data_IF_913276141157
#
_entry.id   IF_913276141157
#
_cell.length_a   1.000
_cell.length_b   1.000
_cell.length_c   1.000
_cell.angle_alpha   90.00
_cell.angle_beta   90.00
_cell.angle_gamma   90.00
#
_symmetry.space_group_name_H-M   'P 1'
#
loop_
_entity.id
_entity.type
_entity.pdbx_description
1 polymer ?
#
# COMPACT_ATOMS: atom_id res chain seq x y z
N UNK A 1 10.48 12.97 -20.27
CA UNK A 1 9.48 11.94 -19.86
C UNK A 1 9.73 12.98 -18.13
N UNK A 2 8.72 13.13 -17.80
CA UNK A 2 8.32 14.44 -16.72
C UNK A 2 7.65 13.39 -16.06
N UNK A 3 9.09 12.68 -14.40
CA UNK A 3 7.50 12.49 -13.39
C UNK A 3 7.88 13.51 -12.83
N UNK A 4 6.20 13.92 -13.33
CA UNK A 4 5.69 14.77 -12.25
C UNK A 4 4.98 14.27 -11.17
N UNK A 5 5.45 14.70 -9.98
CA UNK A 5 4.97 13.85 -8.87
C UNK A 5 4.00 15.08 -8.07
N UNK A 6 2.49 14.14 -7.22
CA UNK A 6 1.97 15.09 -6.98
C UNK A 6 0.96 15.99 -6.53
N UNK A 7 -0.38 15.04 -6.55
CA UNK A 7 -1.40 15.88 -6.42
C UNK A 7 -2.36 14.65 -5.48
N UNK A 8 -3.11 14.66 -4.08
CA UNK A 8 -3.56 13.77 -3.51
C UNK A 8 -3.70 12.50 -3.52
N UNK A 9 -3.24 11.90 -3.14
CA UNK A 9 -2.69 10.47 -2.61
C UNK A 9 -4.00 9.48 -2.78
N UNK A 10 -4.57 9.43 -3.70
CA UNK A 10 -5.85 8.18 -3.59
C UNK A 10 -4.87 6.95 -3.29
N UNK A 11 -6.08 6.17 -2.53
CA UNK A 11 -5.49 5.31 -1.84
C UNK A 11 -4.86 3.83 -2.85
N UNK A 12 -5.11 4.02 -3.95
CA UNK A 12 -4.45 3.34 -4.99
C UNK A 12 -3.27 3.48 -5.47
N UNK A 13 -2.74 5.17 -5.19
CA UNK A 13 -1.60 5.40 -5.36
C UNK A 13 -0.42 4.98 -3.86
N UNK A 14 -1.19 5.06 -2.68
CA UNK A 14 -0.58 4.66 -1.42
C UNK A 14 -0.54 3.11 -1.79
N UNK A 15 -1.47 2.36 -2.39
CA UNK A 15 -1.46 1.20 -2.50
C UNK A 15 0.03 0.72 -3.36
N UNK A 16 -0.38 1.16 -4.25
CA UNK A 16 0.81 0.82 -5.69
C UNK A 16 2.33 0.97 -5.12
N UNK A 17 2.36 2.58 -4.34
CA UNK A 17 3.24 2.82 -3.64
C UNK A 17 4.26 1.78 -2.73
N UNK A 18 3.40 1.20 -1.83
CA UNK A 18 3.61 0.35 -0.70
C UNK A 18 4.34 -1.10 -1.41
N UNK A 19 4.03 -1.30 -2.16
CA UNK A 19 3.95 -2.32 -3.19
C UNK A 19 5.37 -2.09 -3.67
N UNK A 20 5.72 -1.55 -4.44
CA UNK A 20 7.07 -1.41 -5.31
C UNK A 20 7.88 -1.12 -4.01
N UNK A 21 7.81 -0.59 -2.79
CA UNK A 21 8.53 0.04 -1.59
C UNK A 21 8.93 -1.45 -1.28
N UNK A 22 7.92 -2.57 -0.85
CA UNK A 22 8.19 -3.40 0.01
C UNK A 22 8.70 -5.00 -0.99
N UNK A 23 8.52 -4.35 -2.71
CA UNK A 23 8.60 -5.51 -3.46
C UNK A 23 7.91 -6.92 -3.57
N UNK A 24 6.47 -6.39 -2.93
CA UNK A 24 6.08 -7.85 -2.88
C UNK A 24 4.97 -7.68 -3.91
N UNK A 25 3.97 -8.80 -4.10
CA UNK A 25 2.98 -8.82 -5.36
C UNK A 25 1.51 -8.21 -4.10
N UNK A 26 0.32 -8.12 -4.59
CA UNK A 26 -0.87 -7.79 -4.08
C UNK A 26 -1.30 -8.67 -3.06
N UNK A 27 -0.91 -9.92 -3.25
CA UNK A 27 -1.71 -10.45 -2.75
C UNK A 27 -0.55 -10.98 -0.90
N UNK A 28 0.39 -10.79 -1.21
CA UNK A 28 1.75 -10.70 -0.69
C UNK A 28 1.58 -9.65 0.67
N UNK A 29 1.52 -8.38 0.03
CA UNK A 29 0.94 -6.94 0.56
C UNK A 29 0.00 -7.23 1.57
N UNK A 30 -1.37 -7.78 0.84
CA UNK A 30 -2.51 -7.79 1.79
C UNK A 30 -2.21 -8.95 3.22
N UNK A 31 -1.39 -10.25 3.21
CA UNK A 31 -1.10 -11.05 3.67
C UNK A 31 -0.21 -10.54 4.99
N UNK A 32 0.56 -10.08 4.33
CA UNK A 32 1.85 -9.27 4.89
C UNK A 32 1.08 -7.89 6.23
N UNK A 33 0.05 -7.60 5.63
CA UNK A 33 -0.38 -6.26 6.42
C UNK A 33 -1.71 -6.96 7.21
N UNK A 34 -2.05 -8.20 6.82
CA UNK A 34 -3.28 -8.67 7.92
C UNK A 34 -4.72 -8.62 7.29
N UNK A 35 -4.39 -7.90 5.52
CA UNK A 35 -6.05 -7.35 5.31
C UNK A 35 -6.34 -9.02 4.37
N UNK A 36 -7.47 -9.05 4.71
CA UNK A 36 -7.66 -9.80 3.43
C UNK A 36 -7.59 -9.51 1.68
N UNK A 37 -7.13 -10.89 1.06
CA UNK A 37 -6.56 -10.20 -0.70
C UNK A 37 -7.85 -9.56 -1.29
N UNK A 38 -9.09 -10.34 -1.01
CA UNK A 38 -10.30 -9.63 -1.58
C UNK A 38 -10.32 -8.29 -1.06
N UNK A 39 -10.71 -8.07 0.41
CA UNK A 39 -10.79 -6.71 0.73
C UNK A 39 -9.83 -5.78 -0.23
N UNK A 40 -8.44 -5.71 0.24
CA UNK A 40 -7.45 -5.15 -0.75
C UNK A 40 -7.76 -5.38 -2.32
N UNK A 41 -8.37 -5.84 -2.91
CA UNK A 41 -8.64 -5.72 -4.43
C UNK A 41 -9.87 -4.76 -4.49
N UNK A 42 -10.86 -4.55 -3.42
CA UNK A 42 -11.87 -3.67 -3.35
C UNK A 42 -11.03 -1.76 -3.32
N UNK A 43 -10.34 -2.36 -2.26
CA UNK A 43 -8.81 -1.11 -2.11
C UNK A 43 -8.66 -0.12 -3.03
N UNK A 44 -8.39 -1.13 -3.80
CA UNK A 44 -7.10 -0.39 -5.43
C UNK A 44 -8.16 -0.80 -6.04
N UNK A 45 -9.30 -0.81 -6.01
CA UNK A 45 -10.63 -0.12 -7.40
C UNK A 45 -10.44 1.63 -7.49
N UNK A 46 -11.01 2.03 -8.61
CA UNK A 46 -11.01 3.39 -9.32
C UNK A 46 -12.94 3.94 -8.46
N UNK A 47 -12.89 5.47 -7.70
CA UNK A 47 -13.95 5.53 -7.16
C UNK A 47 -15.34 5.25 -8.15
N UNK A 48 -15.01 5.05 -8.85
CA UNK A 48 -15.82 5.42 -10.03
C UNK A 48 -16.99 3.65 -10.07
N UNK A 49 -16.23 2.60 -9.47
CA UNK A 49 -16.57 1.66 -9.50
C UNK A 49 -17.19 0.90 -8.43
N UNK A 50 -18.50 0.49 -8.25
CA UNK A 50 -19.65 0.15 -7.37
C UNK A 50 -19.04 -0.76 -6.52
N UNK A 51 -17.71 -1.62 -6.19
CA UNK A 51 -17.01 -2.39 -5.36
C UNK A 51 -16.18 -1.25 -4.96
N UNK A 52 -15.88 -0.02 -5.09
CA UNK A 52 -15.54 0.57 -4.46
C UNK A 52 -15.36 0.89 -2.48
N UNK A 53 -14.81 0.35 -1.93
CA UNK A 53 -14.24 0.33 -0.34
C UNK A 53 -13.33 1.74 0.08
N UNK A 54 -13.65 2.09 0.71
CA UNK A 54 -12.28 2.63 1.66
C UNK A 54 -12.07 2.03 2.41
N UNK A 55 -11.01 2.73 2.15
CA UNK A 55 -10.02 1.92 3.19
C UNK A 55 -9.37 2.05 4.51
N UNK A 56 -10.19 0.95 5.32
CA UNK A 56 -10.18 1.73 7.04
C UNK A 56 -9.05 1.84 7.83
N UNK A 57 -8.82 2.76 8.43
CA UNK A 57 -7.46 3.61 9.64
C UNK A 57 -6.60 2.18 9.48
N UNK A 58 -7.20 1.17 10.09
CA UNK A 58 -6.45 0.14 10.74
C UNK A 58 -5.56 -0.42 9.63
N UNK A 59 -6.38 -0.44 8.33
CA UNK A 59 -5.79 -1.38 7.55
C UNK A 59 -4.72 -0.46 6.98
N UNK A 60 -4.67 1.07 6.62
CA UNK A 60 -4.06 1.65 6.29
C UNK A 60 -2.96 1.80 7.22
N UNK A 61 -2.44 1.57 8.52
CA UNK A 61 -1.43 1.28 9.39
C UNK A 61 -0.94 0.15 9.33
N UNK A 62 -1.45 -0.49 9.14
CA UNK A 62 -0.82 -2.00 9.36
C UNK A 62 0.57 -2.15 7.68
N UNK A 63 0.13 -1.38 6.88
CA UNK A 63 0.58 -0.97 5.45
C UNK A 63 1.39 -0.24 5.86
N UNK A 64 1.42 1.05 6.78
CA UNK A 64 2.58 2.15 7.07
C UNK A 64 3.29 1.30 7.92
N UNK A 65 3.31 0.80 9.01
CA UNK A 65 3.71 -0.20 9.88
C UNK A 65 5.04 -1.29 9.25
N UNK A 66 4.41 -2.05 8.02
CA UNK A 66 5.15 -2.50 6.96
C UNK A 66 6.48 -1.72 6.10
N UNK A 67 6.22 -0.55 6.10
CA UNK A 67 7.05 0.28 5.64
C UNK A 67 7.92 0.88 6.21
N UNK A 68 7.82 0.91 7.38
CA UNK A 68 8.32 1.52 8.53
C UNK A 68 9.60 0.50 8.96
N UNK A 69 8.46 -0.91 9.04
CA UNK A 69 9.56 -1.91 9.58
C UNK A 69 10.80 -2.11 8.56
N UNK A 70 10.18 -1.87 6.60
CA UNK A 70 11.10 -2.36 6.03
C UNK A 70 12.09 -1.10 6.00
N UNK A 71 12.07 0.30 6.00
CA UNK A 71 13.16 1.06 6.19
C UNK A 71 13.78 1.25 7.48
N UNK A 72 13.73 0.97 8.98
CA UNK A 72 13.80 0.40 9.62
C UNK A 72 15.22 -0.49 9.33
N UNK A 73 14.75 -1.69 8.52
CA UNK A 73 15.48 -3.33 8.24
C UNK A 73 16.31 -2.69 7.08
N UNK A 74 16.47 -1.96 6.23
CA UNK A 74 17.41 -0.93 5.47
C UNK A 74 18.29 -0.44 5.90
N UNK A 75 18.42 0.61 6.86
CA UNK A 75 18.79 1.38 7.67
C UNK A 75 20.20 0.18 8.16
N UNK A 76 19.43 -1.05 8.91
CA UNK A 76 20.28 -2.14 9.56
C UNK A 76 21.45 -2.46 8.68
N UNK A 77 21.13 -2.66 7.63
CA UNK A 77 22.15 -3.33 7.10
C UNK A 77 22.90 -2.20 6.22
N UNK A 78 22.78 -0.99 6.39
CA UNK A 78 23.61 -0.01 5.93
C UNK A 78 24.73 0.70 6.71
N UNK A 79 24.89 0.10 7.96
CA UNK A 79 25.65 0.44 9.18
C UNK A 79 26.65 -0.89 9.15
#
# INVERSE_FOLDING_TARGET
>A
MSIEQQQGQSQQDFLRQAKVTLGLTWDALAVAAGIEPRALKNYRMPDESQNHRRMPKLAQRAIEQLLEAHARRNRKKAA
#
